data_IF_850789703835
#
_entry.id   IF_850789703835
#
_cell.length_a   1.000
_cell.length_b   1.000
_cell.length_c   1.000
_cell.angle_alpha   90.00
_cell.angle_beta   90.00
_cell.angle_gamma   90.00
#
_symmetry.space_group_name_H-M   'P 1'
#
loop_
_entity.id
_entity.type
_entity.pdbx_description
1 polymer ?
#
# COMPACT_ATOMS: atom_id res chain seq x y z
N UNK A 1 4.85 4.01 11.83
CA UNK A 1 4.87 3.61 13.25
C UNK A 1 5.86 1.96 13.17
N UNK A 2 6.32 1.53 13.63
CA UNK A 2 7.67 0.88 13.28
C UNK A 2 7.37 -0.70 14.27
N UNK A 3 7.90 -1.22 14.26
CA UNK A 3 8.19 -2.78 15.23
C UNK A 3 9.75 -1.96 16.01
N UNK A 4 10.07 -2.27 17.84
CA UNK A 4 9.27 -2.95 17.59
C UNK A 4 8.18 -2.55 19.47
N UNK A 5 8.17 -0.72 18.92
CA UNK A 5 7.05 -0.25 19.65
C UNK A 5 6.02 -0.49 18.96
N UNK A 6 5.48 -0.69 17.65
CA UNK A 6 4.24 -0.84 17.06
C UNK A 6 4.05 -1.98 16.03
N UNK A 7 3.45 -2.96 16.78
CA UNK A 7 3.34 -3.91 15.94
C UNK A 7 2.45 -4.48 15.17
N UNK A 8 1.84 -5.09 14.19
CA UNK A 8 1.08 -4.82 13.10
C UNK A 8 -0.23 -4.73 13.46
N UNK A 9 -1.16 -4.09 13.29
CA UNK A 9 -1.01 -3.50 11.50
C UNK A 9 -0.79 -1.99 11.68
N UNK A 10 0.20 -1.71 12.63
CA UNK A 10 0.19 -0.37 13.00
C UNK A 10 0.90 0.50 11.00
N UNK A 11 1.86 0.10 10.64
CA UNK A 11 2.37 0.20 10.17
C UNK A 11 1.71 0.56 8.20
N UNK A 12 0.76 -0.46 8.58
CA UNK A 12 -0.38 -0.73 7.45
C UNK A 12 -1.00 0.46 7.56
N UNK A 13 -1.67 0.63 9.02
CA UNK A 13 -2.91 1.57 8.80
C UNK A 13 -1.95 2.86 8.41
N UNK A 14 -0.96 3.18 8.61
CA UNK A 14 -0.15 4.80 8.65
C UNK A 14 -0.31 4.82 7.28
N UNK A 15 0.33 4.04 6.23
CA UNK A 15 0.53 3.80 4.80
C UNK A 15 -1.01 3.80 4.31
N UNK A 16 -1.98 3.23 4.89
CA UNK A 16 -3.62 3.11 4.37
C UNK A 16 -3.69 4.52 4.56
N UNK A 17 -3.93 5.22 5.33
CA UNK A 17 -4.77 6.65 6.28
C UNK A 17 -3.83 7.74 5.27
N UNK A 18 -2.57 7.70 5.32
CA UNK A 18 -2.28 8.83 4.25
C UNK A 18 -2.57 8.62 2.74
N UNK A 19 -2.38 7.01 2.09
CA UNK A 19 -2.61 6.70 0.76
C UNK A 19 -4.34 7.42 0.47
N UNK A 20 -5.07 6.73 1.41
CA UNK A 20 -6.63 7.09 0.97
C UNK A 20 -7.25 9.08 1.09
N UNK A 21 -6.28 9.38 2.05
CA UNK A 21 -6.32 10.81 2.19
C UNK A 21 -6.07 11.48 0.97
N UNK A 22 -4.90 10.94 0.19
CA UNK A 22 -4.37 11.88 -1.37
C UNK A 22 -5.57 11.20 -2.31
N UNK A 23 -5.54 9.68 -2.04
CA UNK A 23 -7.10 9.41 -3.54
C UNK A 23 -8.46 10.78 -3.01
N UNK A 24 -9.16 10.60 -1.81
CA UNK A 24 -10.34 11.86 -1.63
C UNK A 24 -9.71 12.92 -1.62
N UNK A 25 -8.77 13.60 -1.54
CA UNK A 25 -8.44 14.86 -1.51
C UNK A 25 -7.61 15.82 -2.38
N UNK A 26 -7.15 14.79 -3.69
CA UNK A 26 -6.57 14.88 -4.84
C UNK A 26 -6.35 16.08 -5.36
N UNK A 27 -7.55 16.64 -5.12
CA UNK A 27 -7.97 18.11 -5.96
C UNK A 27 -7.22 19.08 -4.80
N UNK A 28 -7.27 19.20 -3.83
CA UNK A 28 -6.43 19.78 -2.70
C UNK A 28 -5.06 19.68 -2.65
N UNK A 29 -4.59 18.87 -3.42
CA UNK A 29 -2.90 18.46 -3.35
C UNK A 29 -2.89 19.09 -4.86
N UNK A 30 -3.15 19.21 -5.41
CA UNK A 30 -3.78 19.12 -7.29
C UNK A 30 -2.91 18.15 -7.43
N UNK A 31 -3.18 16.83 -7.05
CA UNK A 31 -2.62 15.59 -7.98
C UNK A 31 -4.08 15.13 -8.82
N UNK A 32 -3.18 14.27 -10.03
CA UNK A 32 -4.44 13.68 -10.66
C UNK A 32 -4.24 12.68 -10.06
N UNK A 33 -5.21 12.17 -10.03
CA UNK A 33 -5.89 10.51 -9.36
C UNK A 33 -4.89 9.35 -10.18
N UNK A 34 -5.30 9.58 -11.28
CA UNK A 34 -5.05 8.50 -12.64
C UNK A 34 -3.45 8.55 -12.63
N UNK A 35 -2.93 9.00 -12.08
CA UNK A 35 -1.64 9.32 -11.83
C UNK A 35 -0.81 8.95 -10.72
N UNK A 36 -1.17 8.03 -9.61
CA UNK A 36 -1.18 7.89 -8.50
C UNK A 36 -0.58 6.35 -9.19
N UNK A 37 0.95 5.98 -8.07
CA UNK A 37 1.81 4.99 -8.30
C UNK A 37 2.14 4.51 -6.93
N UNK A 38 1.67 3.37 -6.37
CA UNK A 38 1.84 3.31 -5.04
C UNK A 38 3.57 2.12 -5.36
N UNK A 39 4.16 2.42 -4.48
CA UNK A 39 5.45 1.77 -4.91
C UNK A 39 6.31 1.44 -3.12
N UNK A 40 6.78 0.43 -3.40
CA UNK A 40 7.60 0.16 -1.62
C UNK A 40 8.52 -1.46 -1.97
N UNK A 41 9.72 -1.30 -0.97
CA UNK A 41 10.93 -1.93 -1.42
C UNK A 41 10.06 -3.32 0.17
N UNK A 42 11.06 -4.42 -0.42
CA UNK A 42 10.92 -5.35 0.89
C UNK A 42 9.03 -5.55 1.37
N UNK A 43 9.49 -5.08 3.27
CA UNK A 43 7.89 -5.01 3.49
C UNK A 43 7.29 -4.05 3.24
N UNK A 44 7.83 -2.63 2.77
CA UNK A 44 7.53 -1.75 2.08
C UNK A 44 6.40 -2.45 0.84
N UNK A 45 7.16 -3.25 0.16
CA UNK A 45 6.34 -3.85 -1.29
C UNK A 45 4.75 -4.62 -0.60
N UNK A 46 5.07 -5.52 0.58
CA UNK A 46 3.70 -6.18 0.85
C UNK A 46 2.65 -5.17 1.48
N UNK A 47 3.32 -3.98 1.92
CA UNK A 47 2.22 -2.72 2.10
C UNK A 47 1.94 -1.81 0.73
N UNK A 48 2.52 -1.79 -0.29
CA UNK A 48 2.27 -1.18 -1.20
C UNK A 48 0.96 -2.18 -1.92
N UNK A 49 1.49 -3.40 -2.10
CA UNK A 49 0.30 -4.33 -2.65
C UNK A 49 -0.91 -4.65 -2.02
N UNK A 50 -0.69 -4.44 -0.78
CA UNK A 50 -2.23 -4.73 0.14
C UNK A 50 -2.66 -3.30 -0.45
N UNK A 51 -2.48 -2.30 0.14
CA UNK A 51 -3.33 -0.80 0.24
C UNK A 51 -3.50 -0.86 -1.44
N UNK A 52 -2.48 -1.28 -2.65
CA UNK A 52 -3.23 -1.19 -3.93
C UNK A 52 -4.86 -2.02 -4.08
N UNK A 53 -4.52 -3.51 -3.19
CA UNK A 53 -5.44 -4.00 -3.84
C UNK A 53 -6.98 -3.34 -2.99
N UNK A 54 -6.96 -3.06 -1.79
CA UNK A 54 -7.81 -2.76 -1.23
C UNK A 54 -8.12 -1.03 -1.54
N UNK A 55 -7.68 -0.36 -2.57
CA UNK A 55 -7.80 0.73 -3.77
C UNK A 55 -8.75 0.27 -4.29
N UNK A 56 -8.94 -0.87 -4.78
CA UNK A 56 -9.24 -1.37 -6.31
C UNK A 56 -10.71 -1.87 -5.53
N UNK A 57 -10.79 -2.72 -4.76
CA UNK A 57 -11.73 -3.15 -4.20
C UNK A 57 -12.62 -2.01 -3.84
N UNK A 58 -12.11 -0.82 -3.31
CA UNK A 58 -13.05 0.55 -2.94
C UNK A 58 -13.16 1.30 -4.15
N UNK A 59 -13.09 0.85 -5.43
CA UNK A 59 -13.38 1.12 -6.75
C UNK A 59 -12.54 2.34 -7.00
N UNK A 60 -11.54 2.46 -6.13
CA UNK A 60 -10.17 3.76 -7.07
C UNK A 60 -9.31 2.95 -7.89
N UNK A 61 -8.72 3.86 -8.68
CA UNK A 61 -7.95 3.51 -9.88
C UNK A 61 -6.44 3.69 -10.15
N UNK A 62 -5.44 3.00 -9.16
CA UNK A 62 -4.28 3.28 -9.13
C UNK A 62 -3.51 2.90 -9.89
N UNK A 63 -2.53 4.24 -10.93
CA UNK A 63 -2.13 3.34 -12.15
C UNK A 63 -1.23 2.13 -12.00
N UNK A 64 -0.41 2.20 -10.83
CA UNK A 64 0.38 1.02 -10.88
C UNK A 64 0.74 0.60 -9.60
N UNK A 65 1.71 -0.36 -9.36
CA UNK A 65 2.16 -0.65 -8.34
C UNK A 65 3.44 -0.79 -8.73
N UNK A 66 4.67 -0.40 -8.20
CA UNK A 66 5.99 -0.89 -8.10
C UNK A 66 6.93 -1.87 -7.07
N UNK A 67 6.71 -2.77 -6.74
CA UNK A 67 7.09 -3.74 -5.89
C UNK A 67 9.29 -4.39 -6.18
N UNK A 68 9.30 -3.82 -5.40
CA UNK A 68 11.01 -4.00 -5.36
C UNK A 68 11.63 -5.30 -4.10
N UNK A 69 11.43 -6.33 -4.42
CA UNK A 69 11.85 -7.67 -4.12
C UNK A 69 10.73 -7.57 -2.94
N UNK A 70 9.61 -7.77 -2.66
CA UNK A 70 8.24 -7.46 -1.94
C UNK A 70 8.74 -8.79 -1.05
N UNK A 71 8.54 -8.53 0.11
CA UNK A 71 7.90 -9.58 1.39
C UNK A 71 6.76 -10.08 0.89
N UNK A 72 6.18 -10.77 0.05
CA UNK A 72 4.96 -11.27 -0.17
C UNK A 72 4.27 -12.40 0.22
N UNK A 73 5.11 -13.31 1.04
CA UNK A 73 5.02 -14.66 1.39
C UNK A 73 6.34 -14.99 2.03
N UNK A 74 6.42 -15.35 3.44
CA UNK A 74 7.62 -15.37 4.39
C UNK A 74 8.20 -16.83 4.08
N UNK A 75 7.21 -18.08 4.06
CA UNK A 75 7.40 -19.35 3.70
C UNK A 75 5.99 -19.89 4.17
N UNK A 76 5.35 -20.65 3.56
CA UNK A 76 4.11 -21.32 3.01
C UNK A 76 4.21 -22.62 2.56
N UNK A 77 4.88 -23.75 2.96
CA UNK A 77 5.16 -25.28 1.98
C UNK A 77 3.88 -25.62 2.29
N UNK A 78 2.56 -25.23 2.29
CA UNK A 78 1.45 -26.04 2.25
C UNK A 78 0.32 -25.50 1.13
N UNK A 79 0.56 -24.31 0.63
CA UNK A 79 0.40 -24.14 -1.24
C UNK A 79 0.46 -25.11 -1.74
N UNK A 80 0.04 -25.64 -3.10
CA UNK A 80 0.46 -26.95 -4.44
C UNK A 80 1.73 -26.13 -4.52
#
# INVERSE_FOLDING_TARGET
RRVPEHYFPAALDDCTSITYELFKNADKYRIDVNRITLAGDSAGGNLALVITQSLIQDGYSPRTACLIYPALQFFDFTLP
#
